data_IF_755525655650
#
_entry.id   IF_755525655650
#
_cell.length_a   1.000
_cell.length_b   1.000
_cell.length_c   1.000
_cell.angle_alpha   90.00
_cell.angle_beta   90.00
_cell.angle_gamma   90.00
#
_symmetry.space_group_name_H-M   'P 1'
#
loop_
_entity.id
_entity.type
_entity.pdbx_description
1 polymer ?
#
# COMPACT_ATOMS: atom_id res chain seq x y z
N UNK A 1 -23.89 3.20 -2.91
CA UNK A 1 -24.29 1.82 -1.54
C UNK A 1 -22.86 1.46 -1.36
N UNK A 2 -21.44 1.84 -2.13
CA UNK A 2 -20.22 1.39 -1.65
C UNK A 2 -19.83 2.47 -0.58
N UNK A 3 -20.00 4.42 -0.59
CA UNK A 3 -19.94 4.84 0.35
C UNK A 3 -20.23 4.38 1.82
N UNK A 4 -21.76 4.10 1.56
CA UNK A 4 -22.43 4.15 2.72
C UNK A 4 -22.20 2.72 3.28
N UNK A 5 -21.33 1.79 2.69
CA UNK A 5 -21.34 0.45 3.26
C UNK A 5 -19.70 0.45 3.97
N UNK A 6 -19.01 1.51 3.35
CA UNK A 6 -17.47 1.62 3.88
C UNK A 6 -17.42 2.97 4.97
N UNK A 7 -18.41 3.46 5.27
CA UNK A 7 -18.56 4.30 6.78
C UNK A 7 -19.41 3.16 7.29
N UNK A 8 -20.09 2.32 7.18
CA UNK A 8 -20.65 1.25 8.00
C UNK A 8 -19.54 0.12 8.65
N UNK A 9 -18.61 -0.30 7.99
CA UNK A 9 -17.46 -0.98 7.82
C UNK A 9 -16.63 -0.65 9.09
N UNK A 10 -16.54 1.09 8.99
CA UNK A 10 -15.42 1.56 9.63
C UNK A 10 -16.06 2.07 11.22
N UNK A 11 -17.27 2.47 11.12
CA UNK A 11 -18.16 3.01 12.21
C UNK A 11 -18.28 1.65 13.32
N UNK A 12 -18.97 0.52 12.65
CA UNK A 12 -20.11 -0.49 13.37
C UNK A 12 -19.21 -1.44 13.15
N UNK A 13 -18.00 -1.64 12.18
CA UNK A 13 -17.56 -3.43 12.27
C UNK A 13 -15.86 -3.06 12.26
N UNK A 14 -15.49 -1.94 12.76
CA UNK A 14 -14.64 -1.58 13.46
C UNK A 14 -13.00 -2.04 12.36
N UNK A 15 -13.51 -1.59 11.03
CA UNK A 15 -12.38 -1.02 9.84
C UNK A 15 -11.66 -0.84 9.73
N UNK A 16 -9.99 -0.16 9.57
CA UNK A 16 -9.06 0.34 10.11
C UNK A 16 -8.53 1.06 8.93
N UNK A 17 -9.18 0.20 7.45
CA UNK A 17 -8.63 1.00 6.31
C UNK A 17 -9.88 0.42 5.49
N UNK A 18 -9.00 0.97 4.06
CA UNK A 18 -10.16 0.67 2.49
C UNK A 18 -9.01 0.16 1.85
N UNK A 19 -9.44 -0.35 0.81
CA UNK A 19 -8.34 -1.62 -0.15
C UNK A 19 -9.35 -1.04 -1.26
N UNK A 20 -8.86 -0.32 -2.28
CA UNK A 20 -9.35 -0.47 -4.11
C UNK A 20 -8.17 -1.09 -4.97
N UNK A 21 -8.80 -1.84 -5.79
CA UNK A 21 -8.36 -2.58 -6.94
C UNK A 21 -8.58 -2.37 -8.47
N UNK A 22 -8.39 -1.42 -8.79
CA UNK A 22 -8.29 -0.22 -10.00
C UNK A 22 -8.30 -1.37 -11.30
N UNK A 23 -7.60 -2.28 -11.29
CA UNK A 23 -7.28 -3.35 -12.41
C UNK A 23 -8.79 -3.89 -12.20
N UNK A 24 -9.45 -4.65 -11.40
CA UNK A 24 -10.89 -4.66 -11.66
C UNK A 24 -12.33 -4.04 -12.25
N UNK A 25 -11.93 -2.54 -12.29
CA UNK A 25 -12.94 -1.17 -12.89
C UNK A 25 -12.59 -0.93 -14.41
N UNK A 26 -10.88 -1.53 -14.36
CA UNK A 26 -10.24 -0.59 -15.56
C UNK A 26 -10.11 0.84 -15.59
N UNK A 27 -10.20 1.09 -14.31
CA UNK A 27 -9.65 2.56 -14.35
C UNK A 27 -8.08 3.26 -13.22
N UNK A 28 -7.68 4.27 -13.74
CA UNK A 28 -6.64 4.35 -13.25
C UNK A 28 -6.64 5.33 -11.90
N UNK A 29 -5.94 4.97 -11.23
CA UNK A 29 -6.18 5.38 -9.75
C UNK A 29 -6.51 7.17 -9.35
N UNK A 30 -6.28 8.03 -10.60
CA UNK A 30 -6.49 9.23 -10.25
C UNK A 30 -8.14 9.62 -11.47
N UNK A 31 -8.35 8.31 -11.99
CA UNK A 31 -9.92 8.71 -12.20
C UNK A 31 -11.25 9.21 -11.05
N UNK A 32 -11.45 10.62 -11.36
CA UNK A 32 -12.50 10.97 -10.75
C UNK A 32 -13.72 9.96 -10.29
N UNK A 33 -14.12 9.08 -10.36
CA UNK A 33 -14.70 7.89 -9.93
C UNK A 33 -14.67 7.33 -8.77
N UNK A 34 -13.43 7.37 -8.35
CA UNK A 34 -13.29 7.17 -7.27
C UNK A 34 -12.91 8.11 -6.03
N UNK A 35 -12.54 9.24 -6.86
CA UNK A 35 -12.96 10.57 -5.54
C UNK A 35 -13.74 10.73 -4.79
N UNK A 36 -15.31 10.26 -4.65
CA UNK A 36 -15.98 9.78 -3.46
C UNK A 36 -15.43 9.21 -2.19
N UNK A 37 -15.00 8.10 -2.54
CA UNK A 37 -14.15 7.43 -1.76
C UNK A 37 -12.76 7.95 -1.23
N UNK A 38 -12.29 8.54 -1.76
CA UNK A 38 -10.90 9.62 -1.40
C UNK A 38 -11.35 10.58 -0.14
N UNK A 39 -11.94 11.24 -0.19
CA UNK A 39 -13.05 11.80 0.30
C UNK A 39 -13.77 11.47 1.33
N UNK A 40 -13.93 10.46 1.77
CA UNK A 40 -14.86 9.42 2.55
C UNK A 40 -13.98 8.74 3.27
N UNK A 41 -12.31 8.32 3.01
CA UNK A 41 -10.96 7.56 3.67
C UNK A 41 -10.57 8.95 4.48
N UNK A 42 -10.59 10.21 4.03
CA UNK A 42 -10.59 11.52 4.42
C UNK A 42 -11.18 11.88 5.51
N UNK A 43 -12.65 12.18 5.62
CA UNK A 43 -13.60 11.64 6.62
C UNK A 43 -13.19 10.75 7.89
N UNK A 44 -13.27 9.78 7.02
CA UNK A 44 -13.12 8.72 8.46
C UNK A 44 -11.77 8.56 9.25
N UNK A 45 -10.73 9.44 8.50
CA UNK A 45 -9.52 9.32 8.98
C UNK A 45 -8.75 7.75 8.96
N UNK A 46 -9.01 6.95 7.91
CA UNK A 46 -8.22 6.22 7.40
C UNK A 46 -7.75 5.81 6.27
N UNK A 47 -7.04 4.95 5.99
CA UNK A 47 -6.02 5.06 5.04
C UNK A 47 -6.32 3.99 4.20
N UNK A 48 -6.38 4.18 2.26
CA UNK A 48 -6.96 4.03 1.14
C UNK A 48 -5.41 2.72 0.67
N UNK A 49 -5.29 1.20 0.69
CA UNK A 49 -4.42 0.74 -0.09
C UNK A 49 -5.30 0.70 -1.34
N UNK A 50 -3.98 1.25 -2.32
CA UNK A 50 -4.68 1.14 -3.98
C UNK A 50 -3.41 0.39 -4.34
N UNK A 51 -3.64 -1.01 -5.32
CA UNK A 51 -3.23 -1.67 -5.90
C UNK A 51 -2.36 -0.92 -7.14
N UNK A 52 -1.30 -0.85 -7.17
CA UNK A 52 -0.68 -0.37 -7.75
C UNK A 52 0.34 -1.55 -9.08
N UNK A 53 1.08 -0.73 -9.98
CA UNK A 53 2.05 -1.69 -10.98
C UNK A 53 1.07 -2.08 -12.19
N UNK A 54 1.78 -3.91 -12.29
CA UNK A 54 1.33 -4.51 -13.80
C UNK A 54 0.01 -5.74 -12.67
N UNK A 55 -0.96 -5.79 -13.57
CA UNK A 55 -2.22 -7.01 -12.75
C UNK A 55 -1.68 -7.88 -13.73
N UNK A 56 -1.03 -8.95 -12.70
CA UNK A 56 -1.15 -10.83 -13.02
C UNK A 56 -2.12 -11.58 -12.86
N UNK A 57 -3.09 -11.28 -12.19
CA UNK A 57 -4.33 -11.43 -12.16
C UNK A 57 -4.70 -11.90 -13.64
N UNK A 58 -4.98 -13.57 -14.28
CA UNK A 58 -5.00 -13.83 -15.81
C UNK A 58 -6.37 -14.66 -15.61
N UNK A 59 -6.84 -14.40 -16.00
CA UNK A 59 -8.37 -16.02 -16.38
C UNK A 59 -8.75 -15.72 -18.08
N UNK A 60 -8.70 -16.82 -18.65
CA UNK A 60 -9.01 -16.60 -20.12
C UNK A 60 -10.33 -16.32 -20.26
N UNK A 61 -11.25 -15.98 -19.53
CA UNK A 61 -12.42 -15.49 -19.28
C UNK A 61 -12.16 -14.17 -19.51
N UNK A 62 -11.49 -13.33 -18.22
CA UNK A 62 -10.92 -12.09 -18.09
C UNK A 62 -9.86 -11.39 -17.84
N UNK A 63 -9.39 -10.67 -18.75
CA UNK A 63 -8.40 -10.03 -18.77
C UNK A 63 -8.25 -8.82 -18.66
N UNK A 64 -7.61 -8.69 -17.47
CA UNK A 64 -7.52 -7.04 -17.03
C UNK A 64 -6.61 -6.49 -17.50
N UNK A 65 -6.75 -5.10 -17.92
CA UNK A 65 -5.43 -4.11 -18.04
C UNK A 65 -4.94 -3.76 -16.47
N UNK A 66 -3.37 -3.24 -17.19
CA UNK A 66 -2.60 -2.89 -16.11
C UNK A 66 -2.78 -1.74 -15.75
N UNK A 67 -3.69 -0.82 -15.24
CA UNK A 67 -4.09 0.70 -15.15
C UNK A 67 -3.65 1.21 -14.09
N UNK A 68 -2.41 0.37 -12.73
CA UNK A 68 -1.98 0.95 -12.02
C UNK A 68 -0.76 1.62 -11.96
N UNK A 69 -0.63 2.50 -12.98
CA UNK A 69 1.08 3.27 -13.29
C UNK A 69 0.92 4.31 -11.82
N UNK A 70 2.50 3.89 -11.01
CA UNK A 70 2.24 4.53 -9.65
C UNK A 70 2.13 6.38 -9.90
N UNK A 71 2.58 6.61 -11.04
CA UNK A 71 2.54 7.94 -11.10
C UNK A 71 1.27 8.56 -11.04
N UNK A 72 -0.09 7.75 -11.68
CA UNK A 72 -1.27 8.83 -11.14
C UNK A 72 -1.72 8.99 -9.98
N UNK A 73 -0.56 8.20 -8.59
CA UNK A 73 -1.23 8.62 -7.54
C UNK A 73 -0.56 10.02 -7.28
N UNK A 74 0.09 11.25 -7.98
CA UNK A 74 0.86 12.04 -7.91
C UNK A 74 -0.49 12.80 -7.95
N UNK A 75 -1.56 12.97 -8.90
CA UNK A 75 -2.84 14.28 -8.64
C UNK A 75 -3.76 13.71 -7.49
N UNK A 76 -4.01 12.33 -6.79
CA UNK A 76 -4.79 11.83 -6.21
C UNK A 76 -4.01 12.79 -4.75
N UNK A 77 -2.67 12.60 -4.74
CA UNK A 77 -2.04 12.73 -3.42
C UNK A 77 -2.14 14.61 -3.30
N UNK A 78 -2.10 15.15 -4.20
CA UNK A 78 -2.15 16.47 -4.31
C UNK A 78 -3.76 17.30 -4.46
N UNK A 79 -4.65 16.67 -4.99
CA UNK A 79 -6.19 16.35 -4.74
C UNK A 79 -6.70 16.26 -3.15
N UNK A 80 -5.85 15.31 -2.46
CA UNK A 80 -6.06 15.39 -1.24
C UNK A 80 -5.42 14.61 -0.22
N UNK A 81 -4.60 15.98 0.45
CA UNK A 81 -3.43 16.15 0.98
C UNK A 81 -3.28 15.12 2.54
N UNK A 82 -4.69 15.37 2.87
CA UNK A 82 -5.17 14.23 3.98
C UNK A 82 -5.30 13.18 4.20
N UNK A 83 -5.23 12.61 2.59
CA UNK A 83 -5.80 10.76 2.77
C UNK A 83 -4.05 10.24 2.86
N UNK A 84 -4.51 9.27 3.52
CA UNK A 84 -2.81 7.89 3.65
C UNK A 84 -3.08 6.90 2.45
N UNK A 85 -2.77 7.33 1.52
CA UNK A 85 -2.46 6.82 0.10
C UNK A 85 -1.46 5.96 0.51
N UNK A 86 -1.91 4.36 0.12
CA UNK A 86 -0.62 3.17 0.49
C UNK A 86 -0.69 2.44 -1.43
N UNK A 87 0.30 2.65 -1.75
CA UNK A 87 0.60 2.42 -3.41
C UNK A 87 1.45 0.83 -2.84
N UNK A 88 0.29 -0.74 -2.65
CA UNK A 88 0.58 -1.45 -2.63
C UNK A 88 1.23 -2.28 -3.99
N UNK A 89 1.76 -3.60 -3.61
CA UNK A 89 2.62 -4.51 -5.23
C UNK A 89 4.12 -3.62 -5.24
N UNK A 90 4.54 -3.02 -4.32
CA UNK A 90 5.69 -2.11 -4.49
C UNK A 90 5.54 -1.53 -6.45
N UNK A 91 4.53 -1.17 -6.80
CA UNK A 91 4.20 -0.71 -7.83
C UNK A 91 5.16 -1.35 -9.48
N UNK A 92 5.53 -2.74 -9.30
CA UNK A 92 6.08 -3.83 -9.68
C UNK A 92 5.34 -3.38 -11.42
N UNK A 93 6.22 -3.46 -12.74
CA UNK A 93 7.45 -3.21 -12.48
C UNK A 93 8.42 -1.73 -12.07
N UNK A 94 7.38 -0.74 -12.08
CA UNK A 94 7.49 1.09 -12.20
C UNK A 94 7.56 0.96 -10.67
N UNK A 95 8.71 0.93 -10.49
CA UNK A 95 9.29 0.36 -8.67
C UNK A 95 9.66 1.69 -8.25
N UNK A 96 10.19 2.62 -9.35
CA UNK A 96 11.07 4.17 -8.94
C UNK A 96 9.86 4.42 -9.10
N UNK A 97 8.99 4.65 -10.33
CA UNK A 97 7.53 5.77 -10.05
C UNK A 97 7.10 5.76 -8.60
N UNK A 98 7.11 4.38 -8.10
CA UNK A 98 6.55 4.17 -6.69
C UNK A 98 7.21 5.04 -5.18
N UNK A 99 8.69 4.37 -5.70
CA UNK A 99 9.26 5.57 -4.69
C UNK A 99 9.23 7.01 -4.78
N UNK A 100 9.39 7.50 -6.16
CA UNK A 100 9.28 8.73 -6.68
C UNK A 100 8.04 9.26 -6.03
N UNK A 101 7.15 8.86 -5.89
CA UNK A 101 5.65 9.39 -5.43
C UNK A 101 5.98 9.23 -3.74
N UNK A 102 6.23 8.18 -3.51
CA UNK A 102 6.08 8.28 -1.68
C UNK A 102 7.05 9.25 -1.23
N UNK A 103 8.76 9.09 -2.00
CA UNK A 103 9.29 10.64 -1.32
C UNK A 103 9.03 12.04 -1.96
N UNK A 104 8.52 12.36 -2.88
CA UNK A 104 6.96 13.68 -3.48
C UNK A 104 6.40 13.83 -2.17
N UNK A 105 5.63 13.26 -1.92
CA UNK A 105 4.32 13.60 -0.83
C UNK A 105 4.37 12.88 0.05
N UNK A 106 4.16 13.46 1.34
CA UNK A 106 4.34 13.51 2.45
C UNK A 106 3.16 12.55 3.22
N UNK A 107 1.99 12.51 2.16
CA UNK A 107 0.68 11.23 2.46
C UNK A 107 0.87 9.83 1.73
N UNK A 108 1.69 9.87 0.60
CA UNK A 108 1.81 8.69 0.09
C UNK A 108 2.69 7.33 0.59
N UNK A 109 2.24 6.01 0.90
CA UNK A 109 3.72 5.11 1.61
C UNK A 109 2.89 3.62 0.43
N UNK A 110 4.34 2.93 0.87
CA UNK A 110 4.71 1.86 -0.35
C UNK A 110 3.99 0.34 0.59
N UNK A 111 3.48 -0.38 -0.09
CA UNK A 111 3.36 -1.81 0.78
C UNK A 111 3.79 -2.59 -0.17
N UNK A 112 5.03 -3.53 0.23
CA UNK A 112 6.32 -3.87 0.32
C UNK A 112 5.10 -5.81 -0.24
N UNK A 113 4.06 -5.93 -0.63
CA UNK A 113 2.92 -7.30 -0.95
C UNK A 113 3.04 -7.85 -1.92
N UNK A 114 2.94 -8.98 -2.31
CA UNK A 114 2.33 -9.64 -3.40
C UNK A 114 3.68 -10.29 -3.94
N UNK A 115 4.98 -9.79 -3.22
CA UNK A 115 6.68 -10.20 -3.81
C UNK A 115 7.22 -10.86 -2.47
N UNK A 116 7.49 -11.89 -2.80
CA UNK A 116 8.47 -12.62 -1.60
C UNK A 116 9.67 -11.83 -1.32
N UNK A 117 10.12 -11.30 -0.12
CA UNK A 117 11.61 -10.48 0.11
C UNK A 117 12.56 -10.59 -0.54
N UNK A 118 13.07 -11.69 -0.89
CA UNK A 118 14.29 -11.86 -2.11
C UNK A 118 14.06 -11.65 -3.10
N UNK A 119 12.84 -11.41 -3.91
CA UNK A 119 12.52 -10.88 -5.13
C UNK A 119 12.42 -9.41 -5.03
N UNK A 120 12.38 -8.71 -4.15
CA UNK A 120 12.17 -7.38 -3.98
C UNK A 120 13.25 -6.53 -4.81
N UNK A 121 12.79 -5.83 -6.23
CA UNK A 121 13.59 -4.66 -6.59
C UNK A 121 14.69 -4.21 -5.60
N UNK A 122 16.10 -4.23 -5.73
CA UNK A 122 17.14 -3.21 -5.12
C UNK A 122 17.14 -2.24 -4.73
N UNK A 123 16.13 -1.25 -5.63
CA UNK A 123 15.77 0.08 -5.39
C UNK A 123 15.26 0.38 -4.15
N UNK A 124 13.54 -0.55 -4.14
CA UNK A 124 13.05 -0.57 -3.04
C UNK A 124 14.03 -0.73 -1.36
N UNK A 125 14.41 -2.10 -1.34
CA UNK A 125 15.51 -2.10 -0.68
C UNK A 125 16.20 -1.08 -0.08
N UNK A 126 17.22 -0.67 -0.74
CA UNK A 126 18.21 0.37 -0.42
C UNK A 126 16.83 1.65 0.41
N UNK A 127 15.71 1.82 -0.71
CA UNK A 127 14.99 3.07 0.30
C UNK A 127 14.46 2.79 1.53
N UNK A 128 13.70 2.03 1.50
CA UNK A 128 13.26 1.16 2.61
C UNK A 128 14.34 1.04 3.99
N UNK A 129 15.82 0.93 3.17
CA UNK A 129 17.21 0.91 4.34
C UNK A 129 17.51 2.04 4.30
N UNK A 130 17.36 3.03 3.71
CA UNK A 130 17.77 4.69 4.12
C UNK A 130 16.16 5.55 4.19
N UNK A 131 16.13 6.46 3.09
CA UNK A 131 15.47 7.49 3.07
C UNK A 131 14.42 7.51 3.33
N UNK A 132 13.56 6.55 3.22
CA UNK A 132 12.40 5.88 2.90
C UNK A 132 11.74 5.08 4.38
N UNK A 133 12.67 5.23 5.39
CA UNK A 133 11.78 3.99 6.85
C UNK A 133 10.86 4.17 7.24
N UNK A 134 10.44 5.44 6.87
CA UNK A 134 9.20 6.01 7.07
C UNK A 134 7.65 5.57 6.40
N UNK A 135 8.30 5.04 5.46
CA UNK A 135 7.48 5.14 3.70
C UNK A 135 6.33 3.87 3.85
N UNK A 136 7.67 2.40 4.24
CA UNK A 136 7.59 1.35 4.02
C UNK A 136 6.78 0.57 4.87
N UNK A 137 5.62 -0.39 4.27
CA UNK A 137 5.01 -1.18 4.77
C UNK A 137 5.15 -2.64 4.39
N UNK A 138 5.54 -3.66 5.62
CA UNK A 138 5.30 -5.44 5.26
C UNK A 138 3.75 -5.88 4.75
N UNK A 139 4.18 -6.75 4.66
CA UNK A 139 2.70 -7.35 3.83
C UNK A 139 3.43 -8.92 3.02
N UNK A 140 2.21 -9.69 2.61
CA UNK A 140 2.31 -10.85 2.14
C UNK A 140 1.25 -11.32 1.13
N UNK A 141 0.01 -10.08 0.99
CA UNK A 141 -1.07 -10.59 0.34
C UNK A 141 -1.30 -12.21 0.40
N UNK A 142 -1.38 -12.18 1.64
CA UNK A 142 -1.77 -13.93 1.99
C UNK A 142 -3.15 -14.51 1.08
N UNK A 143 -2.96 -15.04 0.70
CA UNK A 143 -2.45 -16.76 0.76
C UNK A 143 -1.30 -16.72 -0.65
N UNK A 144 -0.90 -15.15 -1.12
CA UNK A 144 0.24 -15.43 -2.18
C UNK A 144 1.29 -15.74 -1.81
N UNK A 145 1.55 -15.20 -0.86
CA UNK A 145 3.00 -15.44 0.06
C UNK A 145 3.06 -15.72 1.33
N UNK A 146 3.31 -17.35 1.95
CA UNK A 146 3.55 -17.50 2.97
C UNK A 146 4.23 -16.49 4.45
N UNK A 147 3.38 -16.62 5.34
CA UNK A 147 4.04 -15.27 6.12
C UNK A 147 4.80 -15.79 7.18
N UNK A 148 5.48 -16.73 7.48
CA UNK A 148 6.84 -17.46 7.88
C UNK A 148 8.20 -17.11 6.96
N UNK A 149 7.74 -18.01 5.74
CA UNK A 149 8.58 -17.55 4.91
C UNK A 149 9.19 -16.26 4.59
N UNK A 150 7.95 -15.10 4.24
CA UNK A 150 8.49 -14.12 4.23
C UNK A 150 9.11 -13.42 5.27
N UNK A 151 8.53 -13.66 6.92
CA UNK A 151 9.32 -12.84 7.72
C UNK A 151 11.07 -13.35 7.57
N UNK A 152 11.21 -14.91 7.58
CA UNK A 152 12.42 -15.52 7.72
C UNK A 152 13.33 -14.64 6.64
N UNK A 153 13.07 -14.99 5.42
CA UNK A 153 13.27 -13.98 3.88
C UNK A 153 13.96 -12.32 4.96
N UNK A 154 12.89 -11.62 5.30
CA UNK A 154 13.19 -10.53 5.47
C UNK A 154 14.22 -10.60 6.90
N UNK A 155 14.49 -11.41 7.94
CA UNK A 155 15.56 -11.10 8.86
C UNK A 155 16.86 -11.93 8.10
N UNK A 156 16.95 -12.18 7.08
CA UNK A 156 18.47 -12.97 6.19
C UNK A 156 18.21 -11.29 5.80
N UNK A 157 17.89 -10.36 5.46
CA UNK A 157 18.39 -9.23 4.46
C UNK A 157 19.20 -8.45 5.88
N UNK A 158 20.34 -8.00 4.83
CA UNK A 158 21.28 -6.76 5.83
C UNK A 158 20.54 -5.66 5.62
N UNK A 159 19.29 -5.57 6.45
CA UNK A 159 18.61 -4.12 7.18
C UNK A 159 19.10 -3.63 8.04
N UNK A 160 19.25 -2.01 8.59
CA UNK A 160 19.33 -1.85 9.86
C UNK A 160 18.32 -1.50 10.62
N UNK A 161 18.29 -1.81 11.99
CA UNK A 161 17.43 -2.31 12.93
C UNK A 161 16.31 -1.27 13.04
N UNK A 162 16.62 -0.61 12.99
CA UNK A 162 15.36 1.19 13.13
C UNK A 162 14.60 0.79 11.68
N UNK A 163 15.07 -0.21 10.49
CA UNK A 163 14.19 0.07 9.30
C UNK A 163 13.78 -1.37 9.53
N UNK A 164 14.08 -1.93 9.95
CA UNK A 164 13.52 -3.52 9.97
C UNK A 164 12.20 -3.45 10.89
N UNK A 165 12.48 -2.81 12.10
CA UNK A 165 11.22 -2.22 12.84
C UNK A 165 10.29 -1.45 12.04
N UNK A 166 10.71 -0.52 11.62
CA UNK A 166 9.50 0.27 11.21
C UNK A 166 8.86 -0.70 10.30
N UNK A 167 9.82 -1.56 9.34
CA UNK A 167 8.79 -1.86 8.20
C UNK A 167 8.42 -2.91 8.40
N UNK A 168 8.06 -4.14 9.67
CA UNK A 168 7.43 -4.79 9.91
C UNK A 168 6.26 -4.36 11.22
N UNK A 169 6.41 -3.06 11.53
CA UNK A 169 5.62 -3.19 12.66
C UNK A 169 4.93 -1.47 12.69
N UNK A 170 5.96 -0.65 13.26
CA UNK A 170 5.64 0.71 13.48
C UNK A 170 4.88 1.43 12.70
N UNK A 171 5.90 1.85 11.31
CA UNK A 171 4.81 2.54 9.86
C UNK A 171 3.36 2.00 10.10
N UNK A 172 2.90 0.53 10.16
CA UNK A 172 1.78 0.37 10.35
C UNK A 172 0.90 0.80 11.50
N UNK A 173 1.52 0.30 12.60
CA UNK A 173 0.90 0.66 13.73
C UNK A 173 0.50 2.54 13.94
N UNK A 174 1.29 3.14 13.13
CA UNK A 174 1.32 4.61 13.11
C UNK A 174 0.34 5.07 12.21
N UNK A 175 -0.08 4.39 10.70
CA UNK A 175 -0.39 4.64 9.75
C UNK A 175 -1.93 4.00 10.21
N UNK A 176 -2.17 3.14 10.49
CA UNK A 176 -3.57 2.40 10.66
C UNK A 176 -3.90 2.87 12.29
N UNK A 177 -3.22 3.75 13.07
CA UNK A 177 -3.56 4.08 14.49
C UNK A 177 -4.12 2.78 15.14
N UNK A 178 -2.89 1.50 14.90
CA UNK A 178 -3.14 0.30 15.59
C UNK A 178 -2.80 0.55 17.05
N UNK A 179 -3.95 0.02 17.77
CA UNK A 179 -3.39 0.06 19.42
C UNK A 179 -1.65 -0.93 19.50
N UNK A 180 -0.94 -0.06 20.56
CA UNK A 180 0.40 -1.24 20.86
C UNK A 180 -0.22 -2.15 21.41
N UNK A 181 0.29 -3.26 21.05
CA UNK A 181 -0.07 -4.96 21.92
C UNK A 181 0.47 -4.41 23.57
N UNK A 182 -0.79 -4.92 24.40
CA UNK A 182 -0.39 -4.94 25.91
C UNK A 182 0.73 -5.56 25.99
N UNK A 183 1.61 -5.40 26.56
CA UNK A 183 2.78 -6.17 27.09
C UNK A 183 3.74 -6.75 25.52
N UNK A 184 4.21 -5.98 25.37
CA UNK A 184 6.12 -5.92 24.75
C UNK A 184 6.76 -5.91 25.60
#
# INVERSE_FOLDING_TARGET
>A
AGIYQLRQAVEEMGFVGAHLYPHWFGLAPNDRRYYPYYAKCCELDIPIMMQVGHNLIYSRERRLPSVGRPITLDEVAIDFPELKLIGIHIGVPWTDEMISMAWKHENVFIGVDAYAPKHWPPQIVHYLNTYGQDKVLFGTDWPVIDPERAMAEVNDMDLRAEAKAKLLRDNALKLFRLPESPGA
#
